data_IF_608826197854
#
_entry.id   IF_608826197854
#
_cell.length_a   1.000
_cell.length_b   1.000
_cell.length_c   1.000
_cell.angle_alpha   90.00
_cell.angle_beta   90.00
_cell.angle_gamma   90.00
#
_symmetry.space_group_name_H-M   'P 1'
#
loop_
_entity.id
_entity.type
_entity.pdbx_description
1 polymer ?
#
# COMPACT_ATOMS: atom_id res chain seq x y z
N UNK A 1 0.59 -15.63 -0.21
CA UNK A 1 1.09 -15.45 -1.73
C UNK A 1 0.26 -14.40 -2.45
N UNK A 2 0.79 -13.36 -3.11
CA UNK A 2 0.39 -12.41 -3.61
C UNK A 2 -0.25 -12.62 -5.14
N UNK A 3 -1.77 -12.96 -5.04
CA UNK A 3 -2.04 -12.83 -6.91
C UNK A 3 -1.63 -11.86 -7.20
N UNK A 4 -0.83 -11.51 -7.68
CA UNK A 4 -1.09 -9.86 -8.90
C UNK A 4 -2.22 -10.98 -10.00
N UNK A 5 -2.75 -10.11 -10.86
CA UNK A 5 -3.58 -10.02 -11.61
C UNK A 5 -2.46 -10.75 -13.26
N UNK A 6 -2.70 -11.44 -13.54
CA UNK A 6 -1.78 -12.44 -14.27
C UNK A 6 -1.83 -11.18 -15.86
N UNK A 7 -2.90 -10.27 -16.09
CA UNK A 7 -2.40 -9.16 -16.18
C UNK A 7 -2.99 -7.65 -16.15
N UNK A 8 -1.42 -6.79 -16.02
CA UNK A 8 -2.07 -5.50 -15.13
C UNK A 8 -2.93 -4.68 -16.31
N UNK A 9 -3.55 -3.87 -15.73
CA UNK A 9 -4.49 -2.84 -17.05
C UNK A 9 -3.70 -2.31 -17.91
N UNK A 10 -4.18 -2.04 -18.95
CA UNK A 10 -3.55 -0.98 -19.96
C UNK A 10 -3.53 0.13 -20.11
N UNK A 11 -4.28 0.72 -18.72
CA UNK A 11 -4.19 1.82 -18.37
C UNK A 11 -3.22 1.88 -17.04
N UNK A 12 -1.65 2.73 -17.64
CA UNK A 12 -0.41 3.05 -16.94
C UNK A 12 -1.03 3.12 -15.33
N UNK A 13 -1.38 4.48 -15.13
CA UNK A 13 -1.77 4.93 -13.88
C UNK A 13 -2.46 3.82 -13.15
N UNK A 14 -3.36 3.10 -13.54
CA UNK A 14 -4.29 2.22 -12.97
C UNK A 14 -3.11 1.43 -12.75
N UNK A 15 -2.51 0.68 -13.24
CA UNK A 15 -1.40 -0.42 -13.01
C UNK A 15 -1.12 0.09 -11.94
N UNK A 16 -0.19 1.54 -12.40
CA UNK A 16 0.86 1.82 -11.17
C UNK A 16 0.51 1.57 -9.88
N UNK A 17 -1.04 2.02 -9.58
CA UNK A 17 -1.87 2.08 -8.41
C UNK A 17 -1.76 0.47 -7.82
N UNK A 18 -2.54 -0.41 -8.79
CA UNK A 18 -2.31 -2.08 -8.35
C UNK A 18 -1.16 -2.07 -8.05
N UNK A 19 0.03 -1.84 -8.53
CA UNK A 19 1.31 -2.59 -8.25
C UNK A 19 1.28 -2.27 -7.31
N UNK A 20 1.56 -0.73 -6.69
CA UNK A 20 2.05 -0.19 -5.37
C UNK A 20 1.16 -0.74 -4.45
N UNK A 21 -0.01 -0.75 -4.40
CA UNK A 21 -0.92 -0.79 -3.37
C UNK A 21 -1.23 -2.47 -2.87
N UNK A 22 -0.65 -3.75 -4.35
CA UNK A 22 0.02 -5.17 -3.56
C UNK A 22 0.98 -5.09 -2.76
N UNK A 23 2.25 -3.93 -2.82
CA UNK A 23 3.43 -4.25 -2.34
C UNK A 23 3.34 -4.17 -1.08
N UNK A 24 3.60 -4.99 0.06
CA UNK A 24 3.58 -4.59 1.73
C UNK A 24 5.33 -4.43 2.20
N UNK A 25 6.44 -4.01 1.02
CA UNK A 25 7.01 -3.59 1.62
C UNK A 25 7.84 -2.88 0.89
N UNK A 26 9.10 -2.16 0.67
CA UNK A 26 9.37 -1.42 -0.02
C UNK A 26 11.04 -0.80 0.29
N UNK A 27 12.17 -0.97 -0.62
CA UNK A 27 13.16 -0.59 -0.63
C UNK A 27 12.92 1.24 -0.75
N UNK A 28 13.28 1.57 0.79
CA UNK A 28 13.82 3.00 0.84
C UNK A 28 14.82 3.64 0.43
N UNK A 29 14.82 4.45 -0.46
CA UNK A 29 16.53 5.34 -0.60
C UNK A 29 16.16 6.82 0.49
N UNK A 30 17.19 7.20 0.94
CA UNK A 30 17.02 8.32 1.19
C UNK A 30 18.51 8.48 1.63
N UNK A 31 18.92 10.04 2.15
CA UNK A 31 20.73 10.70 1.93
C UNK A 31 21.03 10.39 3.43
N UNK A 32 22.23 9.82 3.52
CA UNK A 32 22.83 9.55 4.81
C UNK A 32 23.51 11.04 5.45
N UNK A 33 22.87 11.07 6.80
CA UNK A 33 23.12 12.72 7.56
C UNK A 33 24.59 12.61 7.54
N UNK A 34 24.84 13.62 7.75
CA UNK A 34 26.50 13.73 7.94
C UNK A 34 27.54 13.26 7.22
N UNK A 35 27.36 12.33 5.95
CA UNK A 35 28.02 11.77 4.76
C UNK A 35 27.73 12.58 3.86
N UNK A 36 27.58 14.37 3.35
CA UNK A 36 27.50 14.94 2.74
C UNK A 36 26.40 14.37 1.34
N UNK A 37 25.51 13.53 2.10
CA UNK A 37 24.16 12.66 1.16
C UNK A 37 24.68 11.94 0.41
N UNK A 38 25.49 10.75 0.80
CA UNK A 38 25.50 9.53 0.11
C UNK A 38 24.14 8.58 0.06
N UNK A 39 23.74 8.34 -1.09
CA UNK A 39 22.65 7.67 -1.39
C UNK A 39 22.27 6.26 -0.31
N UNK A 40 21.53 6.08 0.48
CA UNK A 40 21.27 4.97 0.97
C UNK A 40 19.94 4.43 1.35
N UNK A 41 19.93 2.66 1.12
CA UNK A 41 19.02 1.96 0.78
C UNK A 41 18.61 1.22 2.13
N UNK A 42 17.66 1.39 2.33
CA UNK A 42 16.80 0.50 3.72
C UNK A 42 16.42 -0.08 3.39
N UNK A 43 15.60 -1.40 3.92
CA UNK A 43 13.82 -2.58 3.57
C UNK A 43 12.80 -1.74 4.99
N UNK A 44 12.13 -0.90 4.28
CA UNK A 44 11.18 -0.90 5.19
C UNK A 44 9.69 -1.52 4.76
N UNK A 45 9.07 -1.82 5.83
CA UNK A 45 7.24 -2.28 5.65
C UNK A 45 6.38 -0.74 4.65
N UNK A 46 5.46 -1.03 4.40
CA UNK A 46 4.81 -0.20 3.99
C UNK A 46 3.12 -0.92 3.52
N UNK A 47 2.45 0.56 4.16
CA UNK A 47 1.12 0.62 3.78
C UNK A 47 0.43 2.13 3.30
N UNK A 48 -0.66 2.18 2.61
CA UNK A 48 -1.15 3.18 1.36
C UNK A 48 -2.24 3.54 2.52
N UNK A 49 -2.07 5.05 2.27
CA UNK A 49 -3.09 5.94 2.47
C UNK A 49 -4.42 6.03 0.78
N UNK A 50 -5.63 6.48 1.25
CA UNK A 50 -6.53 6.55 0.17
C UNK A 50 -5.78 6.90 -1.28
N UNK A 51 -4.89 8.05 -1.09
CA UNK A 51 -4.57 9.07 -2.31
C UNK A 51 -2.95 8.32 -2.84
N UNK A 52 -2.90 7.08 -2.35
CA UNK A 52 -1.49 6.42 -2.31
C UNK A 52 -0.19 6.90 -1.75
N UNK A 53 -0.20 7.87 -0.74
CA UNK A 53 0.47 8.07 0.26
C UNK A 53 1.07 6.56 0.53
N UNK A 54 2.56 6.53 0.59
CA UNK A 54 3.24 5.93 1.08
C UNK A 54 3.00 6.15 3.07
N UNK A 55 2.57 4.81 3.80
CA UNK A 55 3.07 4.97 5.30
C UNK A 55 4.10 4.00 5.57
N UNK A 56 4.59 4.88 6.69
CA UNK A 56 5.58 3.68 7.63
C UNK A 56 5.95 4.10 8.57
N UNK A 57 5.83 2.96 9.69
CA UNK A 57 6.34 3.46 11.37
C UNK A 57 7.78 2.95 11.23
N UNK A 58 8.49 3.95 12.01
CA UNK A 58 10.05 4.28 11.63
C UNK A 58 10.49 4.42 13.21
N UNK A 59 11.38 3.40 13.46
CA UNK A 59 12.14 3.73 15.28
C UNK A 59 12.87 5.48 14.65
N UNK A 60 13.11 6.01 15.70
CA UNK A 60 13.75 7.51 15.89
C UNK A 60 15.98 7.11 15.57
N UNK A 61 15.87 5.76 16.17
CA UNK A 61 17.19 5.22 15.89
C UNK A 61 17.59 4.85 15.06
N UNK A 62 16.88 4.26 13.60
CA UNK A 62 17.55 3.62 12.62
C UNK A 62 18.06 5.02 11.93
N UNK A 63 18.89 4.50 11.01
CA UNK A 63 19.54 5.58 9.93
C UNK A 63 18.74 6.32 9.17
N UNK A 64 17.82 5.76 8.48
CA UNK A 64 16.92 5.99 7.78
C UNK A 64 15.95 7.31 8.41
N UNK A 65 15.65 7.18 9.51
CA UNK A 65 15.02 8.13 10.17
C UNK A 65 15.42 9.47 10.52
N UNK A 66 17.02 9.19 10.83
CA UNK A 66 18.04 10.10 10.67
C UNK A 66 17.84 11.07 9.47
N UNK A 67 18.17 10.38 8.44
CA UNK A 67 18.29 11.05 7.14
C UNK A 67 17.27 11.44 6.82
N UNK A 68 16.32 10.96 7.22
CA UNK A 68 14.64 11.89 6.50
C UNK A 68 14.71 13.37 7.32
N UNK A 69 14.61 13.13 8.89
CA UNK A 69 14.61 14.24 9.52
C UNK A 69 15.91 15.31 8.97
N UNK A 70 17.31 15.04 8.53
CA UNK A 70 18.21 15.42 8.20
C UNK A 70 17.96 16.29 6.53
N UNK A 71 17.31 15.50 5.73
CA UNK A 71 16.59 15.76 4.37
C UNK A 71 15.29 14.96 4.14
N UNK A 72 14.31 15.85 4.09
CA UNK A 72 13.27 14.68 3.54
C UNK A 72 12.81 13.71 2.49
N UNK A 73 13.22 14.52 1.09
CA UNK A 73 13.19 13.61 -0.19
C UNK A 73 14.00 12.10 -0.29
N UNK A 74 13.10 11.69 -0.64
CA UNK A 74 13.26 10.20 -0.56
C UNK A 74 12.56 9.65 -1.53
N UNK A 75 12.60 8.18 -1.93
CA UNK A 75 12.57 7.27 -3.14
C UNK A 75 12.04 6.05 -2.49
N UNK A 76 11.16 5.14 -3.40
CA UNK A 76 10.18 4.23 -2.26
C UNK A 76 10.54 3.08 -3.96
N UNK A 77 11.12 2.12 -3.91
CA UNK A 77 11.14 0.99 -4.97
C UNK A 77 10.50 -0.01 -4.51
N UNK A 78 8.98 -0.38 -5.08
CA UNK A 78 7.81 -1.31 -4.93
C UNK A 78 8.13 -2.21 -5.65
N UNK A 79 8.62 -3.09 -5.17
CA UNK A 79 8.76 -4.60 -6.26
C UNK A 79 7.66 -5.56 -6.27
N UNK A 80 7.19 -5.69 -7.33
CA UNK A 80 5.73 -6.07 -7.77
C UNK A 80 6.23 -8.02 -8.91
N UNK A 81 8.02 -8.02 -8.68
CA UNK A 81 8.46 -8.78 -9.67
C UNK A 81 8.23 -10.35 -9.21
N UNK A 82 7.58 -10.38 -8.16
CA UNK A 82 7.78 -11.78 -7.04
C UNK A 82 7.26 -13.11 -7.59
N UNK A 83 6.44 -13.30 -8.98
CA UNK A 83 6.42 -14.63 -9.65
C UNK A 83 6.70 -14.21 -11.16
N UNK A 84 8.03 -13.39 -11.16
CA UNK A 84 8.52 -13.48 -12.66
C UNK A 84 10.06 -14.33 -12.57
N UNK A 85 9.69 -15.46 -13.33
CA UNK A 85 10.88 -15.90 -13.60
C UNK A 85 12.52 -14.90 -13.88
N UNK A 86 12.25 -13.67 -14.59
CA UNK A 86 13.37 -12.67 -15.03
C UNK A 86 12.70 -11.54 -14.39
N UNK A 87 13.04 -10.82 -13.25
CA UNK A 87 12.69 -9.70 -12.20
C UNK A 87 12.37 -8.39 -13.56
N UNK A 88 13.20 -8.48 -14.27
CA UNK A 88 13.77 -7.13 -14.81
C UNK A 88 12.37 -6.99 -16.07
N UNK A 89 11.49 -8.61 -16.48
CA UNK A 89 10.52 -8.36 -16.73
C UNK A 89 8.88 -8.00 -16.34
N UNK A 90 9.20 -8.30 -14.85
CA UNK A 90 7.69 -7.89 -13.98
C UNK A 90 7.79 -6.59 -13.64
N UNK A 91 6.15 -5.80 -13.48
CA UNK A 91 6.19 -4.90 -12.66
C UNK A 91 6.92 -4.52 -11.60
N UNK A 92 7.24 -3.04 -11.63
CA UNK A 92 7.69 -1.90 -10.35
C UNK A 92 7.67 -0.43 -10.49
N UNK A 93 7.59 0.04 -9.16
CA UNK A 93 7.03 1.12 -9.15
C UNK A 93 7.98 2.48 -8.55
N UNK A 94 8.89 3.05 -8.84
CA UNK A 94 9.75 4.02 -8.11
C UNK A 94 9.06 5.11 -7.41
N UNK A 95 8.97 5.27 -6.50
CA UNK A 95 7.73 6.19 -6.15
C UNK A 95 8.86 7.89 -5.38
N UNK A 96 8.91 9.11 -5.87
CA UNK A 96 9.47 9.73 -5.20
C UNK A 96 8.81 10.64 -4.28
N UNK A 97 9.13 11.26 -3.44
CA UNK A 97 8.74 12.53 -2.46
C UNK A 97 9.34 12.88 -1.06
N UNK A 98 8.09 13.28 -0.38
CA UNK A 98 8.90 13.77 1.17
C UNK A 98 8.00 13.06 1.74
N UNK A 99 9.33 12.97 2.90
CA UNK A 99 8.89 11.84 4.28
C UNK A 99 8.52 13.45 5.16
N UNK A 100 7.07 12.79 5.51
CA UNK A 100 6.48 14.06 6.56
C UNK A 100 6.03 12.83 8.10
N UNK A 101 6.51 13.49 9.54
CA UNK A 101 5.85 12.72 10.54
C UNK A 101 4.54 13.45 10.47
N UNK A 102 3.64 11.96 11.13
CA UNK A 102 1.89 12.27 11.35
C UNK A 102 1.79 12.04 12.84
N UNK A 103 0.54 12.05 12.88
CA UNK A 103 -0.39 12.26 13.95
C UNK A 103 -1.38 11.70 13.92
N UNK A 104 -2.09 11.08 12.39
CA UNK A 104 -3.15 10.90 12.15
C UNK A 104 -3.29 9.39 12.72
N UNK A 105 -4.54 9.30 14.12
CA UNK A 105 -4.50 7.99 14.35
C UNK A 105 -5.26 6.89 13.18
N UNK A 106 -5.70 7.03 12.01
CA UNK A 106 -6.08 6.32 11.21
C UNK A 106 -4.59 6.28 10.03
N UNK A 107 -3.82 6.75 10.13
CA UNK A 107 -2.68 6.55 9.42
C UNK A 107 -2.41 5.06 10.25
N UNK A 108 -1.99 5.17 11.68
CA UNK A 108 -2.01 4.23 11.98
C UNK A 108 -2.26 3.52 12.32
N UNK A 109 -4.17 3.31 12.08
CA UNK A 109 -4.91 2.22 12.45
C UNK A 109 -4.65 1.56 10.91
N UNK A 110 -4.48 2.00 9.94
CA UNK A 110 -4.44 1.45 8.83
C UNK A 110 -2.66 0.52 8.90
N UNK A 111 -1.69 1.26 9.01
CA UNK A 111 -0.04 0.51 8.90
C UNK A 111 -0.57 -0.90 9.83
N UNK A 112 -1.20 -0.31 11.16
CA UNK A 112 -1.35 -1.78 11.81
C UNK A 112 -2.53 -2.52 11.61
N UNK A 113 -3.44 -2.63 10.95
CA UNK A 113 -4.34 -3.57 10.19
C UNK A 113 -3.82 -3.96 9.14
N UNK A 114 -2.69 -3.17 7.97
CA UNK A 114 -1.69 -4.33 7.41
C UNK A 114 -0.67 -4.89 8.09
N UNK A 115 0.22 -4.73 9.40
CA UNK A 115 1.22 -4.89 9.47
C UNK A 115 0.74 -5.31 11.29
N UNK A 116 0.04 -6.14 11.50
CA UNK A 116 -0.48 -6.67 12.98
C UNK A 116 0.97 -7.24 13.55
N UNK A 117 1.78 -7.57 13.66
CA UNK A 117 3.23 -7.63 14.56
C UNK A 117 4.32 -6.29 14.55
N UNK A 118 3.83 -5.57 14.01
CA UNK A 118 4.40 -3.87 14.42
C UNK A 118 3.63 -3.56 15.97
N UNK A 119 2.55 -3.75 16.00
CA UNK A 119 1.54 -3.47 17.37
C UNK A 119 2.65 -3.72 18.46
N UNK A 120 3.62 -4.77 18.60
CA UNK A 120 4.63 -4.85 19.42
C UNK A 120 5.38 -3.51 20.01
N UNK A 121 5.87 -2.69 18.90
CA UNK A 121 6.58 -1.62 18.97
C UNK A 121 5.90 0.18 18.51
N UNK A 122 5.04 -0.20 17.92
CA UNK A 122 4.29 0.86 17.51
C UNK A 122 4.00 2.03 18.60
N UNK A 123 3.27 1.79 20.07
CA UNK A 123 3.58 2.37 21.05
C UNK A 123 5.00 2.81 21.58
N UNK A 124 6.06 2.27 21.11
CA UNK A 124 7.32 3.26 21.67
C UNK A 124 7.42 4.06 21.64
N UNK A 125 8.36 4.54 22.34
CA UNK A 125 8.48 6.68 22.49
C UNK A 125 9.05 6.49 21.18
N UNK A 126 9.91 5.69 20.48
CA UNK A 126 10.99 6.29 19.39
C UNK A 126 10.25 5.93 18.26
N UNK A 127 9.14 5.25 18.20
CA UNK A 127 8.52 5.14 16.92
C UNK A 127 7.72 6.19 16.72
N UNK A 128 7.49 6.47 15.12
CA UNK A 128 6.33 7.42 14.88
C UNK A 128 5.78 6.67 13.53
N UNK A 129 4.66 7.44 13.31
CA UNK A 129 3.91 6.91 11.78
C UNK A 129 4.69 8.38 10.77
N UNK A 130 5.92 8.08 9.65
CA UNK A 130 5.77 8.80 8.50
C UNK A 130 4.73 8.84 6.96
N UNK A 131 4.46 9.57 6.82
CA UNK A 131 3.54 9.68 5.45
C UNK A 131 4.73 10.29 4.54
N UNK A 132 4.58 9.27 3.38
CA UNK A 132 5.53 10.01 2.12
C UNK A 132 4.46 11.22 1.54
N UNK A 133 4.48 12.21 1.39
CA UNK A 133 3.73 12.82 0.48
C UNK A 133 4.42 13.05 -0.82
N UNK A 134 3.35 11.80 -1.56
CA UNK A 134 4.44 11.43 -3.46
C UNK A 134 3.98 13.06 -4.27
N UNK A 135 5.59 13.02 -4.73
CA UNK A 135 5.74 14.15 -5.82
C UNK A 135 5.42 13.21 -7.16
N UNK A 136 6.08 12.36 -7.53
CA UNK A 136 6.37 11.45 -8.40
C UNK A 136 6.39 10.04 -8.53
N UNK A 137 6.04 9.44 -9.83
CA UNK A 137 6.37 7.88 -10.04
C UNK A 137 6.70 7.82 -11.06
N UNK A 138 7.67 6.45 -11.21
CA UNK A 138 8.07 6.29 -12.34
C UNK A 138 7.20 4.55 -12.74
N UNK A 139 6.63 4.20 -13.38
CA UNK A 139 5.88 2.84 -13.47
C UNK A 139 6.97 2.23 -14.87
N UNK A 140 7.24 1.01 -14.28
CA UNK A 140 7.54 0.01 -15.60
C UNK A 140 6.35 -1.28 -15.43
N UNK A 141 5.98 -1.51 -16.03
CA UNK A 141 4.94 -2.75 -16.39
C UNK A 141 5.13 -3.74 -17.12
N UNK A 142 6.75 -4.02 -17.38
CA UNK A 142 7.09 -4.79 -18.28
C UNK A 142 7.74 -4.22 -19.75
N UNK A 143 7.71 -4.99 -20.61
CA UNK A 143 8.59 -4.54 -21.85
C UNK A 143 7.50 -3.45 -22.69
N UNK A 144 8.39 -2.22 -23.03
CA UNK A 144 7.70 -0.91 -23.63
C UNK A 144 6.92 -0.43 -22.78
N UNK A 145 6.64 -0.74 -21.67
CA UNK A 145 5.72 0.02 -20.47
C UNK A 145 6.88 0.60 -19.56
N UNK A 146 7.57 1.75 -19.82
CA UNK A 146 8.09 2.70 -19.01
C UNK A 146 7.54 4.29 -19.01
N UNK A 147 6.68 4.68 -17.72
CA UNK A 147 6.34 5.87 -17.67
C UNK A 147 6.59 6.41 -16.38
N UNK A 148 6.79 7.96 -16.68
CA UNK A 148 6.81 8.75 -15.41
C UNK A 148 5.03 9.64 -15.51
N UNK A 149 4.86 9.99 -14.10
CA UNK A 149 3.48 10.42 -13.78
C UNK A 149 4.20 11.55 -12.40
N UNK A 150 3.14 12.62 -12.74
CA UNK A 150 3.57 13.33 -11.92
C UNK A 150 2.18 13.25 -10.42
N UNK A 151 2.08 13.41 -9.81
CA UNK A 151 0.85 13.43 -8.67
C UNK A 151 0.06 14.15 -8.77
N UNK A 152 -1.40 14.55 -8.88
CA UNK A 152 -1.92 13.00 -8.34
C UNK A 152 -2.12 11.93 -8.97
N UNK A 153 -1.55 10.67 -8.68
CA UNK A 153 -1.86 9.39 -9.66
C UNK A 153 -3.41 9.13 -10.12
N UNK A 154 -4.49 10.37 -10.48
CA UNK A 154 -5.45 9.67 -11.25
C UNK A 154 -6.73 9.40 -9.49
N UNK A 155 -5.97 9.53 -8.27
CA UNK A 155 -7.01 8.67 -7.36
C UNK A 155 -7.62 10.19 -6.80
N UNK A 156 -9.41 9.97 -6.60
CA UNK A 156 -10.06 10.85 -5.71
C UNK A 156 -10.55 9.71 -4.95
N UNK A 157 -9.72 10.11 -3.55
CA UNK A 157 -10.70 8.91 -2.50
C UNK A 157 -12.35 9.15 -2.42
N UNK A 158 -12.83 9.91 -2.59
CA UNK A 158 -14.51 10.01 -2.37
C UNK A 158 -15.44 9.96 -1.50
N UNK A 159 -14.74 10.15 -0.54
CA UNK A 159 -15.19 10.43 1.02
C UNK A 159 -14.58 9.11 1.48
N UNK A 160 -14.14 7.64 0.79
CA UNK A 160 -13.65 7.00 1.50
C UNK A 160 -13.08 6.95 3.10
N UNK A 161 -12.48 7.44 2.88
CA UNK A 161 -11.63 7.48 4.34
C UNK A 161 -12.50 7.42 5.82
N UNK A 162 -13.79 8.51 5.58
CA UNK A 162 -14.53 8.44 6.50
C UNK A 162 -15.96 7.77 6.56
N UNK A 163 -15.96 6.64 5.72
CA UNK A 163 -16.83 5.51 6.06
C UNK A 163 -16.03 4.27 5.90
N UNK A 164 -14.99 3.91 5.61
CA UNK A 164 -14.05 2.85 5.53
C UNK A 164 -14.33 2.00 6.43
N UNK A 165 -14.17 2.49 8.03
CA UNK A 165 -14.40 1.97 8.88
C UNK A 165 -15.68 0.87 9.02
N UNK A 166 -16.49 1.08 8.80
CA UNK A 166 -18.54 0.93 8.32
C UNK A 166 -18.29 0.23 7.65
N UNK A 167 -17.68 0.64 6.23
CA UNK A 167 -17.70 -0.31 4.99
C UNK A 167 -16.96 -1.81 5.18
N UNK A 168 -16.05 -2.05 5.99
CA UNK A 168 -15.19 -2.80 6.64
C UNK A 168 -15.89 -3.81 7.47
N UNK A 169 -16.85 -2.79 8.37
CA UNK A 169 -17.80 -3.88 9.33
C UNK A 169 -18.90 -4.44 8.61
N UNK A 170 -19.27 -3.76 7.42
CA UNK A 170 -20.36 -4.48 6.83
C UNK A 170 -19.72 -5.41 6.23
N UNK A 171 -18.72 -5.54 4.96
CA UNK A 171 -18.30 -6.38 4.48
C UNK A 171 -17.64 -7.56 4.99
N UNK A 172 -17.35 -7.55 6.23
CA UNK A 172 -16.66 -8.59 7.00
C UNK A 172 -17.97 -9.29 7.48
N UNK A 173 -18.80 -8.80 8.18
CA UNK A 173 -20.34 -9.13 8.53
C UNK A 173 -21.24 -9.95 7.68
N UNK A 174 -20.95 -8.97 6.07
CA UNK A 174 -21.97 -10.23 5.38
C UNK A 174 -21.62 -11.17 4.65
N UNK A 175 -20.09 -11.07 4.33
CA UNK A 175 -19.37 -12.05 3.56
C UNK A 175 -18.50 -13.30 4.78
N UNK A 176 -18.38 -12.83 6.04
CA UNK A 176 -18.03 -13.88 6.54
C UNK A 176 -17.72 -15.58 6.36
N UNK A 177 -18.92 -16.14 5.91
CA UNK A 177 -18.46 -17.30 5.33
C UNK A 177 -17.82 -17.69 4.17
N UNK A 178 -17.63 -16.32 2.95
CA UNK A 178 -16.63 -16.48 2.00
C UNK A 178 -15.23 -16.17 2.86
N UNK A 179 -14.87 -15.46 3.61
CA UNK A 179 -13.75 -14.66 3.93
C UNK A 179 -13.32 -16.27 5.26
N UNK A 180 -14.24 -17.42 5.56
CA UNK A 180 -13.46 -18.80 6.20
C UNK A 180 -13.39 -19.06 4.89
N UNK A 181 -13.48 -19.41 4.08
CA UNK A 181 -13.38 -20.22 3.02
C UNK A 181 -11.73 -20.30 2.71
N UNK A 182 -11.27 -18.64 2.81
CA UNK A 182 -9.76 -19.12 2.90
C UNK A 182 -8.70 -19.20 3.81
N UNK A 183 -9.69 -19.49 5.00
CA UNK A 183 -9.05 -20.04 6.28
C UNK A 183 -9.67 -19.64 7.19
N UNK A 184 -9.79 -20.26 8.64
CA UNK A 184 -10.01 -19.21 9.49
C UNK A 184 -8.93 -18.00 10.24
N UNK A 185 -9.50 -17.03 10.37
CA UNK A 185 -8.97 -15.38 10.74
C UNK A 185 -8.26 -14.45 9.58
N UNK A 186 -8.95 -14.89 8.39
CA UNK A 186 -9.13 -13.80 7.13
C UNK A 186 -10.13 -12.75 7.60
N UNK A 187 -9.76 -11.79 7.39
CA UNK A 187 -10.72 -10.27 7.35
C UNK A 187 -9.97 -9.51 6.23
N UNK A 188 -11.50 -8.52 5.83
CA UNK A 188 -10.68 -7.34 4.96
C UNK A 188 -10.54 -6.61 5.88
N UNK A 189 -9.38 -5.52 6.06
CA UNK A 189 -8.80 -4.93 6.93
C UNK A 189 -8.45 -3.14 6.28
N UNK A 190 -8.45 -3.33 5.10
CA UNK A 190 -8.73 -1.94 4.19
C UNK A 190 -9.33 -1.52 3.22
N UNK A 191 -9.73 -0.84 2.80
CA UNK A 191 -10.17 -0.39 1.11
C UNK A 191 -9.49 0.90 0.49
N UNK A 192 -9.91 0.75 -0.74
CA UNK A 192 -9.76 1.71 -1.62
C UNK A 192 -10.19 1.85 -2.90
N UNK A 193 -10.43 3.08 -3.41
CA UNK A 193 -11.34 2.78 -4.82
C UNK A 193 -10.61 1.66 -5.72
N UNK A 194 -10.10 0.90 -5.72
CA UNK A 194 -9.33 0.07 -6.52
C UNK A 194 -9.38 -1.33 -5.67
N UNK A 195 -9.53 -1.42 -4.89
CA UNK A 195 -9.94 -2.67 -4.18
C UNK A 195 -9.84 -2.76 -2.70
N UNK A 196 -9.23 -3.99 -2.40
CA UNK A 196 -9.51 -4.03 -0.96
C UNK A 196 -8.35 -5.17 -0.29
N UNK A 197 -7.86 -4.87 1.31
CA UNK A 197 -6.53 -5.45 1.57
C UNK A 197 -7.49 -6.76 2.45
N UNK A 198 -6.79 -7.78 2.60
CA UNK A 198 -7.38 -8.86 3.38
C UNK A 198 -6.38 -8.79 4.05
N UNK A 199 -6.22 -9.43 5.29
CA UNK A 199 -4.96 -10.12 6.25
C UNK A 199 -5.56 -10.60 7.06
N UNK A 200 -4.77 -12.05 7.46
CA UNK A 200 -4.73 -12.98 8.47
C UNK A 200 -3.38 -13.31 9.10
N UNK A 201 -3.20 -12.39 10.52
CA UNK A 201 -1.60 -12.27 11.16
C UNK A 201 -0.63 -11.55 10.48
N UNK A 202 0.35 -12.01 9.65
CA UNK A 202 1.01 -11.66 8.88
C UNK A 202 1.47 -11.67 7.57
N UNK A 203 0.07 -12.72 7.03
CA UNK A 203 -0.40 -13.03 5.82
C UNK A 203 -1.45 -12.02 5.34
N UNK A 204 -0.93 -11.48 4.58
CA UNK A 204 -1.75 -10.41 3.34
C UNK A 204 -1.95 -10.83 1.98
N UNK A 205 -3.15 -10.76 1.50
CA UNK A 205 -3.72 -10.76 0.02
C UNK A 205 -4.04 -9.22 -0.03
N UNK A 206 -4.27 -8.84 -1.36
CA UNK A 206 -5.28 -7.77 -2.05
C UNK A 206 -5.73 -8.75 -3.31
N UNK A 207 -6.90 -7.82 -3.00
CA UNK A 207 -8.10 -7.90 -3.81
C UNK A 207 -8.42 -6.79 -5.06
N UNK A 208 -8.45 -7.04 -6.39
CA UNK A 208 -8.63 -6.01 -7.00
C UNK A 208 -10.20 -5.24 -7.42
N UNK A 209 -10.75 -4.25 -7.33
CA UNK A 209 -12.04 -4.33 -8.03
C UNK A 209 -12.24 -4.44 -9.21
N UNK A 210 -13.17 -4.63 -10.10
CA UNK A 210 -13.21 -4.85 -11.78
C UNK A 210 -13.20 -3.48 -12.47
N UNK A 211 -13.19 -2.44 -11.45
CA UNK A 211 -12.91 -0.94 -12.22
C UNK A 211 -12.88 -0.23 -10.63
N UNK A 212 -12.74 0.92 -10.84
CA UNK A 212 -12.59 1.96 -9.75
C UNK A 212 -13.95 2.54 -9.34
N UNK A 213 -14.11 2.19 -7.97
CA UNK A 213 -15.27 2.49 -7.12
C UNK A 213 -15.14 4.17 -6.47
N UNK A 214 -16.44 4.80 -7.18
CA UNK A 214 -16.64 6.06 -6.40
C UNK A 214 -17.17 6.86 -5.05
N UNK A 215 -17.83 5.65 -4.63
CA UNK A 215 -19.15 5.39 -3.34
C UNK A 215 -19.06 4.47 -2.35
N UNK A 216 -20.03 4.79 -1.47
CA UNK A 216 -19.78 3.58 -0.72
C UNK A 216 -20.92 2.27 -0.93
N UNK A 217 -22.03 2.38 -2.08
CA UNK A 217 -22.45 1.05 -2.57
C UNK A 217 -21.98 0.86 -3.67
N UNK A 218 -21.23 1.32 -4.48
CA UNK A 218 -20.45 0.76 -5.37
C UNK A 218 -19.23 -0.28 -4.38
N UNK A 219 -18.56 0.31 -3.57
CA UNK A 219 -17.14 -0.48 -2.99
C UNK A 219 -18.48 -1.62 -2.74
N UNK A 220 -19.95 -1.53 -1.95
CA UNK A 220 -19.96 -2.61 -0.72
C UNK A 220 -20.71 -3.92 -2.50
N UNK A 221 -20.99 -3.50 -3.19
CA UNK A 221 -20.99 -4.16 -5.09
C UNK A 221 -19.61 -4.53 -5.39
N UNK A 222 -18.78 -4.39 -5.41
CA UNK A 222 -17.49 -4.37 -6.12
C UNK A 222 -16.83 -5.43 -4.59
N UNK A 223 -17.05 -4.88 -3.76
CA UNK A 223 -16.40 -6.50 -2.72
C UNK A 223 -17.10 -7.19 -3.12
N UNK A 224 -18.34 -7.69 -2.95
CA UNK A 224 -19.47 -8.70 -2.80
C UNK A 224 -19.17 -9.67 -4.41
N UNK A 225 -18.80 -8.64 -5.79
CA UNK A 225 -18.29 -9.78 -6.75
C UNK A 225 -17.18 -10.17 -6.42
N UNK A 226 -16.24 -9.30 -6.21
CA UNK A 226 -14.39 -10.04 -6.05
C UNK A 226 -14.61 -11.19 -4.96
N UNK A 227 -15.74 -11.15 -3.90
CA UNK A 227 -15.64 -12.60 -2.63
C UNK A 227 -16.82 -13.36 -3.46
N UNK A 228 -17.13 -13.28 -4.31
CA UNK A 228 -18.02 -14.64 -5.16
C UNK A 228 -17.60 -15.81 -5.04
N UNK A 229 -16.48 -15.43 -5.92
CA UNK A 229 -15.97 -16.54 -6.62
C UNK A 229 -15.15 -17.70 -5.18
N UNK A 230 -14.94 -17.59 -3.75
CA UNK A 230 -14.58 -17.90 -2.52
C UNK A 230 -16.05 -18.41 -2.30
N UNK A 231 -17.57 -18.03 -2.70
CA UNK A 231 -18.66 -18.64 -2.02
C UNK A 231 -20.08 -17.48 -2.23
N UNK A 232 -20.10 -18.17 -3.47
CA UNK A 232 -21.40 -18.17 -3.65
C UNK A 232 -21.50 -18.74 -5.26
#
# INVERSE_FOLDING_TARGET
>A
MMTAPDQLPDNNRLALRHVARACNKASLASLLAGSGGAPYASLVTVAFDHDLAPILLLSGLSDHTKNIMADPRVSLLLDGTQNHANPQTGPRVTLTGRAERSTDPRLTARFLARHPAAALYAGFADFAIWRIQPERAHFVGGFGRAVWFDAPFGLDPNGLAECEQDLLSAINTTHADALTRLGAGWRVTALDVDGMDLANQDDFRRMTFPAPVADAPQTLAAAGEVLRPLGL
#
